data_IF_062437542017
#
_entry.id   IF_062437542017
#
_cell.length_a   1.000
_cell.length_b   1.000
_cell.length_c   1.000
_cell.angle_alpha   90.00
_cell.angle_beta   90.00
_cell.angle_gamma   90.00
#
_symmetry.space_group_name_H-M   'P 1'
#
loop_
_entity.id
_entity.type
_entity.pdbx_description
1 polymer ?
#
# COMPACT_ATOMS: atom_id res chain seq x y z
N UNK A 1 10.38 30.08 -12.80
CA UNK A 1 8.57 29.32 -13.25
C UNK A 1 7.85 30.35 -14.36
N UNK A 2 7.54 30.60 -15.29
CA UNK A 2 6.79 31.63 -16.02
C UNK A 2 5.29 31.74 -15.07
N UNK A 3 4.87 32.94 -14.73
CA UNK A 3 3.91 33.21 -14.34
C UNK A 3 2.57 32.35 -15.12
N UNK A 4 2.50 32.04 -16.24
CA UNK A 4 1.32 31.70 -17.25
C UNK A 4 1.67 29.79 -16.69
N UNK A 5 3.12 29.81 -16.23
CA UNK A 5 2.96 28.12 -15.52
C UNK A 5 2.26 28.01 -14.48
N UNK A 6 2.73 28.44 -13.24
CA UNK A 6 1.88 28.90 -12.31
C UNK A 6 0.59 28.54 -12.07
N UNK A 7 0.44 29.72 -12.85
CA UNK A 7 -1.75 29.74 -13.40
C UNK A 7 -2.23 28.05 -13.41
N UNK A 8 -1.48 27.88 -14.62
CA UNK A 8 -2.29 26.53 -15.17
C UNK A 8 -2.26 25.28 -14.02
N UNK A 9 -0.69 25.24 -13.17
CA UNK A 9 -0.94 24.55 -11.99
C UNK A 9 -1.45 24.71 -10.80
N UNK A 10 -1.89 26.15 -10.28
CA UNK A 10 -2.99 26.21 -9.61
C UNK A 10 -4.07 25.58 -9.75
N UNK A 11 -4.64 26.02 -11.51
CA UNK A 11 -5.90 25.31 -11.60
C UNK A 11 -5.86 24.29 -11.78
N UNK A 12 -5.08 23.45 -12.02
CA UNK A 12 -4.77 21.83 -11.82
C UNK A 12 -5.30 21.16 -10.40
N UNK A 13 -4.16 22.17 -9.79
CA UNK A 13 -4.33 21.42 -8.55
C UNK A 13 -5.86 21.50 -7.80
N UNK A 14 -6.54 22.90 -7.78
CA UNK A 14 -8.24 23.14 -7.80
C UNK A 14 -8.90 21.96 -7.67
N UNK A 15 -8.70 21.71 -9.31
CA UNK A 15 -9.76 20.66 -9.82
C UNK A 15 -9.18 19.38 -9.35
N UNK A 16 -8.11 19.35 -9.28
CA UNK A 16 -7.80 17.64 -8.29
C UNK A 16 -8.20 17.77 -6.87
N UNK A 17 -7.78 18.81 -6.34
CA UNK A 17 -8.40 18.89 -4.69
C UNK A 17 -9.88 18.91 -4.75
N UNK A 18 -10.77 19.56 -5.60
CA UNK A 18 -11.81 19.14 -5.85
C UNK A 18 -12.72 17.82 -6.15
N UNK A 19 -12.34 16.91 -7.15
CA UNK A 19 -12.43 15.69 -7.65
C UNK A 19 -11.86 14.65 -6.35
N UNK A 20 -10.78 14.63 -5.60
CA UNK A 20 -10.27 14.55 -4.84
C UNK A 20 -10.73 14.36 -3.34
N UNK A 21 -11.93 15.73 -2.83
CA UNK A 21 -13.08 15.72 -1.73
C UNK A 21 -14.44 14.75 -2.17
N UNK A 22 -14.70 14.80 -3.39
CA UNK A 22 -15.68 14.30 -3.78
C UNK A 22 -15.73 12.77 -4.62
N UNK A 23 -14.39 12.25 -4.58
CA UNK A 23 -13.98 10.80 -4.42
C UNK A 23 -14.51 10.36 -3.05
N UNK A 24 -13.56 10.79 -2.35
CA UNK A 24 -13.05 10.20 -0.93
C UNK A 24 -14.28 10.50 -0.59
N UNK A 25 -15.46 11.41 -0.52
CA UNK A 25 -17.13 11.63 0.39
C UNK A 25 -17.22 10.39 -0.29
N UNK A 26 -17.53 10.44 -1.57
CA UNK A 26 -18.32 8.96 -2.47
C UNK A 26 -17.52 7.89 -1.60
N UNK A 27 -16.40 7.54 -1.65
CA UNK A 27 -15.96 6.56 -1.41
C UNK A 27 -16.17 6.01 0.27
N UNK A 28 -16.35 7.08 1.18
CA UNK A 28 -16.55 7.08 2.33
C UNK A 28 -17.87 6.77 3.33
N UNK A 29 -18.84 7.30 2.26
CA UNK A 29 -20.28 7.29 2.45
C UNK A 29 -20.75 6.29 1.73
N UNK A 30 -19.96 5.54 0.83
CA UNK A 30 -21.11 4.73 -0.31
C UNK A 30 -20.49 3.29 0.27
N UNK A 31 -19.09 3.46 -0.09
CA UNK A 31 -18.26 1.83 -0.39
C UNK A 31 -17.73 1.54 1.54
N UNK A 32 -17.42 2.36 2.04
CA UNK A 32 -17.13 1.96 3.77
C UNK A 32 -18.39 1.60 4.73
N UNK A 33 -19.42 2.00 4.15
CA UNK A 33 -20.68 1.00 5.20
C UNK A 33 -21.31 -0.29 4.92
N UNK A 34 -20.70 -0.32 3.63
CA UNK A 34 -20.75 -1.54 2.66
C UNK A 34 -19.60 -2.95 2.94
N UNK A 35 -18.25 -1.98 3.01
CA UNK A 35 -17.05 -2.49 3.67
C UNK A 35 -17.18 -3.36 5.02
N UNK A 36 -17.42 -2.34 5.88
CA UNK A 36 -17.82 -2.55 7.36
C UNK A 36 -18.83 -3.74 7.46
N UNK A 37 -20.14 -3.73 6.64
CA UNK A 37 -20.73 -4.70 6.85
C UNK A 37 -20.46 -6.10 6.59
N UNK A 38 -20.30 -5.99 5.26
CA UNK A 38 -19.09 -7.65 4.98
C UNK A 38 -18.58 -8.39 5.88
N UNK A 39 -17.47 -7.22 6.19
CA UNK A 39 -16.74 -7.62 7.37
C UNK A 39 -17.30 -7.84 8.65
N UNK A 40 -18.07 -7.22 9.53
CA UNK A 40 -18.95 -8.09 10.28
C UNK A 40 -19.61 -9.09 9.77
N UNK A 41 -19.69 -9.87 8.79
CA UNK A 41 -20.71 -10.98 8.33
C UNK A 41 -19.67 -12.39 8.14
N UNK A 42 -18.13 -11.42 7.67
CA UNK A 42 -17.61 -12.27 7.59
C UNK A 42 -16.87 -12.96 8.81
N UNK A 43 -16.52 -12.15 9.63
CA UNK A 43 -16.31 -11.96 10.83
C UNK A 43 -17.12 -12.99 12.36
N UNK A 44 -18.78 -13.38 12.11
CA UNK A 44 -19.24 -13.83 12.18
C UNK A 44 -20.07 -15.19 12.25
N UNK A 45 -18.65 -15.74 10.58
CA UNK A 45 -18.98 -17.14 10.74
C UNK A 45 -18.04 -17.94 11.60
N UNK A 46 -18.16 -18.85 11.33
CA UNK A 46 -17.66 -20.67 12.20
C UNK A 46 -16.05 -20.02 12.11
N UNK A 47 -15.60 -20.14 10.32
CA UNK A 47 -14.14 -20.02 9.72
C UNK A 47 -14.05 -18.74 9.50
N UNK A 48 -14.01 -18.23 10.43
CA UNK A 48 -13.22 -16.66 10.73
C UNK A 48 -12.01 -16.61 9.72
N UNK A 49 -10.76 -17.24 10.09
CA UNK A 49 -9.67 -17.56 9.49
C UNK A 49 -10.03 -17.06 7.73
N UNK A 50 -10.96 -17.31 7.60
CA UNK A 50 -11.23 -16.72 5.92
C UNK A 50 -10.81 -15.53 5.78
N UNK A 51 -10.84 -14.74 6.72
CA UNK A 51 -10.10 -13.38 6.50
C UNK A 51 -8.98 -12.86 6.55
N UNK A 52 -8.12 -14.17 6.69
CA UNK A 52 -6.50 -14.02 6.28
C UNK A 52 -6.71 -14.19 5.16
N UNK A 53 -6.74 -15.09 3.92
CA UNK A 53 -6.79 -15.23 2.98
C UNK A 53 -7.40 -14.04 2.04
N UNK A 54 -8.69 -13.64 2.73
CA UNK A 54 -9.35 -12.78 1.67
C UNK A 54 -8.82 -10.99 1.98
N UNK A 55 -8.39 -10.93 3.54
CA UNK A 55 -7.22 -9.61 3.73
C UNK A 55 -6.05 -9.61 2.64
N UNK A 56 -5.58 -10.86 2.51
CA UNK A 56 -3.91 -11.10 1.84
C UNK A 56 -4.53 -10.37 0.09
N UNK A 57 -5.23 -11.52 -0.38
CA UNK A 57 -6.08 -11.01 -1.92
C UNK A 57 -6.41 -9.31 -1.77
N UNK A 58 -6.94 -8.81 -1.28
CA UNK A 58 -7.55 -7.33 -0.98
C UNK A 58 -6.22 -6.74 -0.69
N UNK A 59 -5.37 -6.79 -0.70
CA UNK A 59 -4.22 -5.98 0.09
C UNK A 59 -3.08 -6.54 -1.32
N UNK A 60 -2.73 -7.42 -2.17
CA UNK A 60 -2.54 -7.65 -3.31
C UNK A 60 -2.71 -6.68 -4.25
N UNK A 61 -3.89 -6.53 -4.26
CA UNK A 61 -4.97 -5.54 -5.69
C UNK A 61 -5.10 -4.27 -5.24
N UNK A 62 -5.10 -4.15 -4.05
CA UNK A 62 -4.87 -2.80 -3.25
C UNK A 62 -3.72 -1.89 -4.35
N UNK A 63 -2.51 -2.56 -3.68
CA UNK A 63 -1.26 -2.01 -4.06
C UNK A 63 -1.32 -2.43 -5.58
N UNK A 64 -1.51 -2.95 -6.45
CA UNK A 64 -1.76 -3.09 -7.60
C UNK A 64 -2.59 -2.19 -8.57
N UNK A 65 -3.41 -1.47 -7.82
CA UNK A 65 -4.13 -0.58 -8.29
C UNK A 65 -3.58 0.91 -7.84
N UNK A 66 -2.47 1.49 -6.68
CA UNK A 66 -2.06 2.43 -6.28
C UNK A 66 -1.43 2.94 -7.63
N UNK A 67 -1.67 3.72 -8.64
CA UNK A 67 -1.26 4.96 -9.46
C UNK A 67 0.28 5.33 -8.93
N UNK A 68 0.24 5.67 -7.63
CA UNK A 68 1.82 6.02 -7.02
C UNK A 68 2.91 5.08 -7.04
N UNK A 69 2.40 3.79 -6.78
CA UNK A 69 3.25 2.53 -7.31
C UNK A 69 3.68 2.35 -8.47
N UNK A 70 2.41 2.94 -9.50
CA UNK A 70 3.34 2.38 -10.57
C UNK A 70 3.85 3.41 -10.93
N UNK A 71 4.12 4.93 -10.96
CA UNK A 71 5.05 6.09 -10.87
C UNK A 71 6.15 5.21 -10.24
N UNK A 72 6.39 5.24 -9.31
CA UNK A 72 7.87 4.63 -8.17
C UNK A 72 8.21 3.53 -8.82
N UNK A 73 7.44 2.36 -9.40
CA UNK A 73 8.06 1.27 -10.12
C UNK A 73 9.12 1.54 -11.01
N UNK A 74 8.49 2.49 -12.34
CA UNK A 74 8.93 3.02 -13.65
C UNK A 74 9.86 4.06 -13.28
N UNK A 75 10.09 4.76 -12.33
CA UNK A 75 11.21 5.54 -11.71
C UNK A 75 12.31 4.92 -11.00
N UNK A 76 11.87 3.26 -10.64
CA UNK A 76 12.83 2.44 -9.55
C UNK A 76 13.46 1.88 -11.25
N UNK A 77 12.89 1.33 -12.51
CA UNK A 77 13.24 0.69 -13.39
C UNK A 77 14.13 1.68 -14.14
N UNK A 78 14.11 3.41 -14.58
CA UNK A 78 14.59 3.75 -14.95
C UNK A 78 16.14 4.57 -14.76
N UNK A 79 16.05 4.29 -12.43
CA UNK A 79 17.01 4.75 -12.18
C UNK A 79 18.24 3.88 -11.96
N UNK A 80 17.69 2.06 -12.26
CA UNK A 80 18.28 1.31 -12.24
C UNK A 80 18.53 0.83 -13.24
N UNK A 81 19.00 1.28 -14.48
CA UNK A 81 19.22 0.67 -15.59
C UNK A 81 18.37 -0.78 -16.18
N UNK A 82 17.31 -0.45 -15.88
CA UNK A 82 16.60 -1.67 -15.51
C UNK A 82 16.86 -3.20 -15.00
N UNK A 83 18.09 -3.22 -14.13
CA UNK A 83 18.21 -4.24 -12.92
C UNK A 83 17.28 -4.12 -12.34
N UNK A 84 16.71 -3.37 -11.75
CA UNK A 84 14.82 -3.72 -11.65
C UNK A 84 14.00 -3.34 -12.24
N UNK A 85 13.38 -4.65 -12.91
CA UNK A 85 12.06 -4.10 -13.91
C UNK A 85 10.74 -4.02 -12.77
N UNK A 86 10.16 -2.95 -13.22
CA UNK A 86 9.22 -2.17 -13.08
C UNK A 86 8.04 -3.30 -12.78
N UNK A 87 8.08 -4.35 -13.13
CA UNK A 87 6.99 -5.50 -13.06
C UNK A 87 7.68 -6.42 -11.39
N UNK A 88 8.83 -6.67 -11.84
CA UNK A 88 9.57 -7.52 -10.40
C UNK A 88 9.09 -6.50 -9.37
N UNK A 89 9.29 -4.96 -9.45
CA UNK A 89 8.95 -4.42 -8.10
C UNK A 89 7.33 -4.49 -7.41
N UNK A 90 6.79 -3.92 -8.46
CA UNK A 90 5.19 -4.28 -8.00
C UNK A 90 4.72 -5.31 -7.81
N UNK A 91 5.35 -6.41 -8.60
CA UNK A 91 4.76 -7.77 -7.48
C UNK A 91 5.62 -8.03 -6.23
N UNK A 92 6.87 -7.56 -6.24
CA UNK A 92 7.10 -7.86 -4.35
C UNK A 92 6.53 -7.11 -4.01
N UNK A 93 6.33 -5.74 -4.20
CA UNK A 93 5.54 -4.85 -3.50
C UNK A 93 3.98 -5.45 -3.25
N UNK A 94 2.93 -5.82 -3.95
CA UNK A 94 2.02 -6.11 -3.83
C UNK A 94 1.95 -7.47 -2.82
N UNK A 95 2.97 -8.43 -3.07
CA UNK A 95 3.03 -9.52 -1.91
C UNK A 95 3.43 -9.16 -0.40
N UNK A 96 4.50 -8.41 -0.69
CA UNK A 96 4.92 -7.87 0.60
C UNK A 96 3.71 -7.02 1.58
N UNK A 97 2.37 -6.60 0.70
CA UNK A 97 1.42 -5.57 1.32
C UNK A 97 0.81 -6.90 1.56
N UNK A 98 0.25 -7.74 0.96
CA UNK A 98 -0.16 -8.60 0.87
C UNK A 98 -0.57 -9.77 2.64
N UNK A 99 0.71 -10.07 2.65
CA UNK A 99 1.41 -10.58 3.53
C UNK A 99 1.34 -9.48 4.95
N UNK A 100 1.55 -8.94 4.55
CA UNK A 100 1.17 -7.72 6.15
C UNK A 100 0.23 -7.59 6.27
N UNK A 101 -1.29 -7.82 5.54
CA UNK A 101 -2.79 -7.51 5.74
C UNK A 101 -2.72 -9.05 6.24
N UNK A 102 -1.90 -9.92 5.93
CA UNK A 102 -3.03 -11.15 6.39
C UNK A 102 -2.45 -11.44 8.00
N UNK A 103 -0.87 -10.83 8.43
CA UNK A 103 -0.43 -10.94 9.49
C UNK A 103 -1.16 -9.81 10.56
N UNK A 104 -2.15 -8.79 9.77
CA UNK A 104 -2.50 -8.02 10.84
C UNK A 104 -3.75 -8.69 11.04
N UNK A 105 -4.62 -9.46 9.88
CA UNK A 105 -5.55 -10.12 9.86
C UNK A 105 -5.66 -11.53 11.30
N UNK A 106 -4.31 -11.87 11.18
CA UNK A 106 -4.16 -13.04 12.13
C UNK A 106 -3.65 -12.08 13.52
N UNK A 107 -3.69 -11.56 13.68
CA UNK A 107 -3.61 -10.75 14.96
C UNK A 107 -5.31 -10.29 15.39
N UNK A 108 -5.72 -9.51 14.25
CA UNK A 108 -7.27 -9.43 14.40
C UNK A 108 -7.74 -10.46 15.26
N UNK A 109 -7.62 -11.79 14.34
CA UNK A 109 -7.97 -12.88 15.22
C UNK A 109 -7.66 -13.49 16.68
N UNK A 110 -6.38 -13.55 17.01
CA UNK A 110 -5.82 -14.16 17.72
C UNK A 110 -5.63 -13.56 18.88
N UNK A 111 -5.72 -11.69 18.75
CA UNK A 111 -5.50 -10.74 19.94
C UNK A 111 -3.85 -10.69 20.35
N UNK A 112 -2.60 -11.12 19.56
CA UNK A 112 -1.32 -11.38 19.64
C UNK A 112 -1.00 -9.95 19.54
N UNK A 113 -0.16 -9.76 20.57
CA UNK A 113 0.81 -8.46 20.61
C UNK A 113 1.39 -8.18 19.42
N UNK A 114 1.09 -6.60 18.63
CA UNK A 114 1.98 -6.36 17.99
C UNK A 114 3.09 -6.23 17.96
N UNK A 115 3.86 -6.09 18.72
CA UNK A 115 5.75 -6.52 18.99
C UNK A 115 5.58 -7.98 18.59
N UNK A 116 5.34 -9.03 18.48
CA UNK A 116 5.62 -10.28 18.00
C UNK A 116 5.53 -10.38 16.34
N UNK A 117 4.73 -8.92 16.13
CA UNK A 117 5.20 -8.99 14.34
C UNK A 117 6.00 -8.30 14.13
N UNK A 118 6.36 -7.17 14.81
CA UNK A 118 7.25 -5.87 14.49
C UNK A 118 8.43 -5.88 14.59
N UNK A 119 8.91 -6.77 15.82
CA UNK A 119 10.33 -7.02 16.35
C UNK A 119 10.88 -8.23 15.04
N UNK A 120 10.60 -9.11 14.76
CA UNK A 120 11.25 -10.18 14.26
C UNK A 120 11.62 -9.49 12.88
N UNK A 121 10.55 -8.92 12.33
CA UNK A 121 10.31 -8.15 10.85
C UNK A 121 11.43 -7.16 10.91
N UNK A 122 11.63 -6.03 11.95
CA UNK A 122 12.61 -5.00 11.92
C UNK A 122 13.62 -5.85 11.71
N UNK A 123 13.82 -6.98 13.10
CA UNK A 123 15.18 -7.60 12.70
C UNK A 123 15.36 -7.89 11.81
N UNK A 124 15.09 -8.75 11.19
CA UNK A 124 15.03 -9.08 9.77
C UNK A 124 15.17 -8.18 8.66
N UNK A 125 14.29 -6.86 8.55
CA UNK A 125 14.73 -6.13 7.88
C UNK A 125 16.22 -5.07 8.00
N UNK A 126 16.44 -4.96 9.45
CA UNK A 126 17.62 -4.04 9.62
C UNK A 126 19.07 -5.25 9.24
N UNK A 127 18.73 -6.21 9.80
CA UNK A 127 19.60 -7.60 9.11
C UNK A 127 20.00 -7.18 7.46
N UNK A 128 19.27 -7.44 7.24
CA UNK A 128 19.30 -7.58 5.57
C UNK A 128 19.90 -6.09 4.83
N UNK A 129 19.79 -5.05 5.70
CA UNK A 129 20.05 -3.77 5.42
C UNK A 129 21.53 -3.59 5.33
N UNK A 130 22.24 -4.47 6.08
CA UNK A 130 24.11 -5.24 5.85
C UNK A 130 24.50 -5.41 5.01
N UNK A 131 23.58 -6.14 4.24
CA UNK A 131 24.09 -7.00 3.35
C UNK A 131 23.32 -6.57 2.05
N UNK A 132 22.16 -5.90 1.73
CA UNK A 132 21.86 -5.41 0.87
C UNK A 132 23.04 -4.29 0.43
N UNK A 133 22.98 -3.78 -1.15
CA UNK A 133 23.71 -2.51 -1.59
C UNK A 133 22.71 -1.38 -1.41
N UNK A 134 23.39 -0.30 -0.73
CA UNK A 134 22.46 1.05 -0.28
C UNK A 134 21.73 1.44 -1.52
N UNK A 135 21.49 1.36 -2.79
CA UNK A 135 20.40 1.72 -3.45
C UNK A 135 19.02 0.61 -3.48
N UNK A 136 19.22 -0.71 -2.81
CA UNK A 136 18.29 -1.15 -2.98
C UNK A 136 17.51 -0.97 -1.37
N UNK A 137 18.25 -0.69 -0.25
CA UNK A 137 17.62 -0.44 1.02
C UNK A 137 17.06 1.00 0.95
N UNK A 138 17.82 2.30 -0.10
CA UNK A 138 17.23 3.51 -0.23
C UNK A 138 15.80 3.45 -0.89
N UNK A 139 15.52 2.10 -2.15
CA UNK A 139 14.25 1.82 -2.53
C UNK A 139 13.60 1.37 -1.65
N UNK A 140 14.15 0.34 -1.19
CA UNK A 140 12.81 -0.20 0.07
C UNK A 140 12.36 0.65 0.62
N UNK A 141 12.98 1.53 1.42
CA UNK A 141 12.25 2.90 2.67
C UNK A 141 11.60 3.63 1.83
N UNK A 142 11.81 4.10 0.23
CA UNK A 142 10.77 5.15 -0.03
C UNK A 142 9.73 4.23 -0.74
N UNK A 143 9.85 2.90 -1.48
CA UNK A 143 8.66 2.24 -1.88
C UNK A 143 7.52 2.01 -0.54
N UNK A 144 8.11 1.76 0.54
CA UNK A 144 7.28 2.17 2.35
C UNK A 144 5.98 2.57 2.16
N UNK A 145 6.40 3.77 1.94
CA UNK A 145 5.67 4.78 2.13
C UNK A 145 4.67 5.26 0.75
N UNK A 146 5.34 4.94 -0.75
CA UNK A 146 4.50 4.96 -1.84
C UNK A 146 3.67 3.67 -1.80
N UNK A 147 3.74 2.46 -1.27
CA UNK A 147 2.84 1.37 -0.70
C UNK A 147 1.55 1.90 0.01
N UNK A 148 1.95 2.98 1.03
CA UNK A 148 1.25 3.22 1.97
C UNK A 148 0.11 3.96 1.31
N UNK A 149 0.56 4.41 -0.19
CA UNK A 149 -0.68 5.47 -1.02
C UNK A 149 -2.17 5.49 -0.15
N UNK A 150 -2.27 6.66 -0.75
CA UNK A 150 -4.12 7.13 -0.29
C UNK A 150 -5.56 6.02 -0.73
N UNK A 151 -4.89 5.11 -1.72
CA UNK A 151 -5.82 3.87 -2.16
C UNK A 151 -5.59 2.96 -1.26
N UNK A 152 -4.67 2.63 -0.31
CA UNK A 152 -3.92 1.70 0.40
C UNK A 152 -4.38 1.91 1.91
N UNK A 153 -4.04 3.46 2.33
CA UNK A 153 -4.00 3.76 3.92
C UNK A 153 -5.88 4.39 4.25
N UNK A 154 -6.45 4.77 3.13
CA UNK A 154 -8.09 5.54 3.21
C UNK A 154 -9.08 4.28 2.37
#
# INVERSE_FOLDING_TARGET
MSRKALGKILVGLFYTYIGLVLFLTGANVGFMPAGNYLGQVLAALPYRWVLIPLGMLIGYFIVKAEPAVYVLNKQVEEVTDGSISAKAMGTSLSIGVALSVGLAMLRVLTGISILWMLVPGYGIAIGLSFFVPKIFTAIAFDSGGVASGPMTAT
#
